data_IF_748505306147
#
_entry.id   IF_748505306147
#
_cell.length_a   1.000
_cell.length_b   1.000
_cell.length_c   1.000
_cell.angle_alpha   90.00
_cell.angle_beta   90.00
_cell.angle_gamma   90.00
#
_symmetry.space_group_name_H-M   'P 1'
#
loop_
_entity.id
_entity.type
_entity.pdbx_description
1 polymer ?
#
# COMPACT_ATOMS: atom_id res chain seq x y z
N UNK A 1 -24.44 -9.45 -0.14
CA UNK A 1 -24.88 -8.73 -0.26
C UNK A 1 -24.28 -7.82 -1.63
N UNK A 2 -24.31 -8.25 -3.27
CA UNK A 2 -24.08 -7.57 -3.99
C UNK A 2 -24.26 -6.10 -4.11
N UNK A 3 -25.48 -5.86 -3.88
CA UNK A 3 -25.49 -4.13 -3.26
C UNK A 3 -25.09 -3.44 -2.68
N UNK A 4 -23.98 -3.87 -1.30
CA UNK A 4 -23.79 -3.38 -0.17
C UNK A 4 -21.64 -3.36 -0.93
N UNK A 5 -21.50 -3.44 -2.60
CA UNK A 5 -20.44 -2.88 -2.84
C UNK A 5 -20.52 -1.55 -3.13
N UNK A 6 -19.34 -0.99 -2.22
CA UNK A 6 -19.32 0.62 -2.43
C UNK A 6 -18.89 1.18 -4.20
N UNK A 7 -19.96 2.44 -4.20
CA UNK A 7 -19.82 2.57 -5.71
C UNK A 7 -17.95 3.15 -6.19
N UNK A 8 -17.64 3.86 -5.28
CA UNK A 8 -16.07 3.82 -5.78
C UNK A 8 -15.64 3.08 -6.00
N UNK A 9 -15.49 1.28 -5.99
CA UNK A 9 -14.47 0.36 -6.02
C UNK A 9 -14.72 0.11 -7.76
N UNK A 10 -15.93 0.74 -8.42
CA UNK A 10 -16.49 0.39 -9.97
C UNK A 10 -15.17 1.12 -10.87
N UNK A 11 -15.39 2.53 -10.15
CA UNK A 11 -14.45 3.37 -10.77
C UNK A 11 -12.55 3.60 -10.68
N UNK A 12 -12.60 3.09 -9.65
CA UNK A 12 -11.30 2.79 -8.82
C UNK A 12 -10.50 1.71 -9.57
N UNK A 13 -10.98 0.64 -9.97
CA UNK A 13 -10.71 -1.11 -10.34
C UNK A 13 -10.01 -0.45 -12.05
N UNK A 14 -9.06 0.03 -11.91
CA UNK A 14 -8.51 -0.55 -13.76
C UNK A 14 -8.70 -1.94 -14.18
N UNK A 15 -9.16 -1.37 -15.89
CA UNK A 15 -8.90 -2.89 -16.80
C UNK A 15 -7.57 -4.28 -16.50
N UNK A 16 -6.62 -3.35 -16.42
CA UNK A 16 -5.33 -4.05 -16.02
C UNK A 16 -4.88 -3.21 -14.71
N UNK A 17 -4.91 -4.52 -13.60
CA UNK A 17 -4.29 -3.81 -12.16
C UNK A 17 -4.94 -5.11 -11.23
N UNK A 18 -4.88 -4.82 -10.10
CA UNK A 18 -5.51 -5.65 -8.84
C UNK A 18 -5.04 -5.48 -7.33
N UNK A 19 -5.81 -6.21 -6.59
CA UNK A 19 -4.86 -5.80 -5.03
C UNK A 19 -5.64 -7.05 -4.06
N UNK A 20 -4.88 -7.16 -2.94
CA UNK A 20 -5.54 -7.81 -1.87
C UNK A 20 -6.30 -6.87 -1.00
N UNK A 21 -7.82 -7.41 -0.86
CA UNK A 21 -9.09 -6.46 0.00
C UNK A 21 -8.28 -6.35 1.18
N UNK A 22 -8.95 -5.60 1.95
CA UNK A 22 -8.23 -4.90 3.21
C UNK A 22 -8.99 -5.85 4.08
N UNK A 23 -10.20 -6.39 4.41
CA UNK A 23 -10.43 -7.76 5.27
C UNK A 23 -11.57 -8.47 4.60
N UNK A 24 -11.59 -9.94 4.79
CA UNK A 24 -12.70 -10.56 5.18
C UNK A 24 -13.03 -11.74 6.11
N UNK A 25 -14.30 -11.32 6.40
CA UNK A 25 -14.98 -11.63 7.46
C UNK A 25 -16.60 -12.33 7.00
N UNK A 26 -16.91 -13.43 8.15
CA UNK A 26 -18.67 -13.51 7.60
C UNK A 26 -19.27 -12.55 7.57
N UNK A 27 -19.90 -12.28 6.33
CA UNK A 27 -21.22 -11.46 5.48
C UNK A 27 -20.12 -9.63 5.63
N UNK A 28 -18.84 -9.71 5.79
CA UNK A 28 -17.92 -8.79 5.62
C UNK A 28 -16.77 -8.66 4.51
N UNK A 29 -16.75 -8.05 3.37
CA UNK A 29 -15.86 -7.40 2.99
C UNK A 29 -15.26 -6.24 3.04
N UNK A 30 -13.86 -5.92 3.44
CA UNK A 30 -13.64 -3.87 3.24
C UNK A 30 -12.70 -3.66 2.35
N UNK A 31 -13.23 -3.53 1.66
CA UNK A 31 -12.82 -3.35 -0.14
C UNK A 31 -11.40 -2.50 -0.31
N UNK A 32 -11.28 -1.57 1.31
CA UNK A 32 -10.28 -0.21 1.03
C UNK A 32 -9.00 -1.19 0.70
N UNK A 33 -8.25 -0.73 -0.51
CA UNK A 33 -6.65 -0.66 -0.55
C UNK A 33 -5.69 -0.37 1.04
N UNK A 34 -5.26 -1.16 1.25
CA UNK A 34 -3.91 -1.11 2.10
C UNK A 34 -2.45 -1.38 1.87
N UNK A 35 -1.94 -0.02 1.60
CA UNK A 35 -0.45 0.19 0.77
C UNK A 35 0.66 -1.22 1.87
N UNK A 36 0.60 -1.34 3.27
CA UNK A 36 1.00 -2.11 3.75
C UNK A 36 1.36 -3.35 3.44
N UNK A 37 0.21 -3.79 3.28
CA UNK A 37 -0.64 -5.00 3.14
C UNK A 37 -0.57 -5.79 2.04
N UNK A 38 -0.76 -4.95 0.94
CA UNK A 38 -0.08 -5.35 -0.26
C UNK A 38 1.29 -5.15 -0.76
N UNK A 39 2.11 -4.34 -0.07
CA UNK A 39 3.50 -4.54 -0.35
C UNK A 39 4.32 -5.57 0.25
N UNK A 40 3.96 -6.08 1.63
CA UNK A 40 4.77 -7.28 2.27
C UNK A 40 4.00 -8.17 1.42
N UNK A 41 2.26 -8.78 1.13
CA UNK A 41 2.22 -9.54 0.20
C UNK A 41 3.26 -9.84 -1.11
N UNK A 42 3.42 -9.14 -1.71
CA UNK A 42 4.61 -9.12 -2.88
C UNK A 42 6.17 -9.43 -2.23
N UNK A 43 6.39 -8.98 -1.06
CA UNK A 43 8.15 -9.05 -0.35
C UNK A 43 7.87 -10.38 -0.15
N UNK A 44 6.91 -11.08 0.87
CA UNK A 44 6.52 -12.42 1.22
C UNK A 44 6.42 -13.28 0.36
N UNK A 45 6.12 -12.97 -0.83
CA UNK A 45 5.99 -13.77 -2.03
C UNK A 45 4.36 -15.27 -1.51
N UNK A 46 3.69 -14.11 -0.89
CA UNK A 46 2.45 -14.56 -0.97
C UNK A 46 1.55 -14.07 -2.07
N UNK A 47 1.71 -12.69 -2.54
CA UNK A 47 1.46 -13.11 -3.89
C UNK A 47 1.96 -13.49 -4.89
N UNK A 48 1.44 -14.16 -5.89
CA UNK A 48 2.06 -14.45 -7.20
C UNK A 48 2.48 -13.47 -8.22
N UNK A 49 3.41 -14.38 -9.16
CA UNK A 49 3.99 -13.11 -10.08
C UNK A 49 3.01 -12.15 -10.41
N UNK A 50 1.74 -12.59 -11.02
CA UNK A 50 1.02 -12.06 -12.17
C UNK A 50 0.06 -11.14 -11.01
N UNK A 51 -0.05 -11.75 -9.59
CA UNK A 51 -1.08 -10.53 -8.80
C UNK A 51 0.11 -9.78 -8.24
N UNK A 52 1.51 -9.94 -7.98
CA UNK A 52 2.52 -8.82 -7.58
C UNK A 52 2.71 -7.91 -9.40
N UNK A 53 2.94 -8.46 -10.03
CA UNK A 53 2.73 -7.46 -11.49
C UNK A 53 1.09 -6.51 -11.56
N UNK A 54 0.01 -6.95 -10.86
CA UNK A 54 -1.11 -6.14 -10.78
C UNK A 54 -1.27 -5.39 -9.87
N UNK A 55 -0.90 -5.37 -8.96
CA UNK A 55 -0.51 -4.58 -7.75
C UNK A 55 0.25 -3.18 -8.15
N UNK A 56 1.17 -3.77 -8.92
CA UNK A 56 2.19 -2.39 -9.75
C UNK A 56 1.74 -1.83 -10.70
N UNK A 57 1.05 -2.29 -11.31
CA UNK A 57 -0.14 -1.72 -12.64
C UNK A 57 -0.88 -0.97 -12.23
N UNK A 58 -1.76 -1.37 -10.74
CA UNK A 58 -2.65 -0.44 -9.79
C UNK A 58 -2.05 0.72 -9.50
N UNK A 59 -0.99 0.79 -8.95
CA UNK A 59 -0.30 1.76 -8.61
C UNK A 59 -0.11 2.34 -9.21
N UNK A 60 0.55 2.67 -10.80
CA UNK A 60 0.94 3.11 -11.71
C UNK A 60 -0.77 3.80 -12.06
N UNK A 61 -1.71 2.97 -12.37
CA UNK A 61 -2.97 3.28 -12.85
C UNK A 61 -3.78 4.61 -12.31
N UNK A 62 -3.40 4.52 -10.80
CA UNK A 62 -4.17 4.74 -9.90
C UNK A 62 -3.12 6.22 -9.14
N UNK A 63 -2.12 6.20 -10.07
CA UNK A 63 -1.15 7.33 -9.43
C UNK A 63 -1.54 8.34 -8.05
N UNK A 64 -2.64 9.12 -8.68
CA UNK A 64 -2.71 10.20 -8.12
C UNK A 64 -3.48 9.65 -6.80
N UNK A 65 -4.47 8.94 -6.63
CA UNK A 65 -5.42 8.33 -5.70
C UNK A 65 -4.17 7.38 -4.49
N UNK A 66 -3.45 6.75 -4.93
CA UNK A 66 -2.67 6.35 -4.19
C UNK A 66 -1.10 6.59 -3.60
N UNK A 67 -0.67 7.46 -4.74
CA UNK A 67 0.42 8.80 -4.15
C UNK A 67 0.60 9.96 -4.44
N UNK A 68 -0.06 10.70 -5.55
CA UNK A 68 -0.89 11.85 -4.85
C UNK A 68 0.30 12.73 -4.90
N UNK A 69 0.83 13.92 -4.29
CA UNK A 69 2.13 14.41 -4.78
C UNK A 69 3.09 14.11 -2.78
N UNK A 70 2.64 13.08 -2.34
CA UNK A 70 3.07 12.96 -0.96
C UNK A 70 3.36 11.19 -0.86
N UNK A 71 4.39 10.03 -1.61
CA UNK A 71 4.13 8.76 -0.99
C UNK A 71 3.89 8.42 0.31
N UNK A 72 3.38 7.74 0.84
CA UNK A 72 2.28 6.60 0.14
C UNK A 72 0.84 7.21 1.18
N UNK A 73 -0.41 6.82 0.53
CA UNK A 73 -1.31 6.33 0.89
C UNK A 73 -1.41 5.20 2.18
N UNK A 74 -1.65 5.40 3.29
CA UNK A 74 -1.95 4.17 4.26
C UNK A 74 -3.11 3.16 3.54
N UNK A 75 -4.25 3.48 3.43
CA UNK A 75 -4.92 3.22 2.87
C UNK A 75 -5.95 4.03 1.63
N UNK A 76 -6.83 3.31 1.05
CA UNK A 76 -7.58 4.31 -0.17
C UNK A 76 -8.89 3.69 -0.06
N UNK A 77 -10.32 4.08 -0.22
CA UNK A 77 -10.55 5.34 0.39
C UNK A 77 -10.11 5.80 1.45
N UNK A 78 -10.65 7.43 2.19
CA UNK A 78 -10.53 7.57 3.46
C UNK A 78 -12.51 7.37 3.66
N UNK A 79 -13.01 6.58 4.74
CA UNK A 79 -14.08 7.14 5.55
C UNK A 79 -14.14 8.47 5.97
N UNK A 80 -15.72 8.76 5.67
CA UNK A 80 -15.94 10.10 5.39
C UNK A 80 -17.88 9.46 6.31
N UNK A 81 -18.09 10.93 6.93
CA UNK A 81 -19.61 11.11 7.10
C UNK A 81 -20.18 10.03 7.88
N UNK A 82 -20.82 8.83 7.79
CA UNK A 82 -21.34 8.41 8.26
C UNK A 82 -20.55 7.04 8.64
N UNK A 83 -19.95 6.73 7.46
CA UNK A 83 -19.14 5.61 7.79
C UNK A 83 -18.17 6.11 8.78
N UNK A 84 -17.95 7.35 9.38
CA UNK A 84 -16.60 7.77 9.52
C UNK A 84 -16.87 7.48 11.04
N UNK A 85 -18.38 8.68 11.44
CA UNK A 85 -18.86 8.33 12.95
C UNK A 85 -18.63 7.14 13.60
N UNK A 86 -19.61 5.98 13.11
CA UNK A 86 -19.76 4.50 13.31
C UNK A 86 -18.26 3.59 13.04
N UNK A 87 -17.54 3.95 12.29
CA UNK A 87 -16.34 2.83 11.89
C UNK A 87 -15.17 3.73 13.12
N UNK A 88 -15.02 4.52 13.20
CA UNK A 88 -14.16 5.26 13.97
C UNK A 88 -14.43 5.44 15.32
N UNK A 89 -15.49 5.69 15.97
CA UNK A 89 -16.10 6.41 17.03
C UNK A 89 -15.92 7.74 17.01
N UNK A 90 -16.14 8.09 16.07
CA UNK A 90 -15.81 9.54 15.92
C UNK A 90 -14.78 10.09 16.49
N UNK A 91 -13.61 8.98 16.37
CA UNK A 91 -11.69 9.66 16.43
C UNK A 91 -11.65 10.66 15.78
N UNK A 92 -11.12 11.93 16.73
CA UNK A 92 -10.80 13.48 16.32
C UNK A 92 -9.48 13.73 15.21
N UNK A 93 -8.85 12.42 15.38
CA UNK A 93 -7.39 12.54 14.85
C UNK A 93 -7.71 11.52 13.73
N UNK A 94 -8.24 10.69 13.21
CA UNK A 94 -8.82 9.64 12.18
C UNK A 94 -9.72 10.49 10.69
N UNK A 95 -9.98 12.24 11.22
CA UNK A 95 -10.72 12.69 10.23
C UNK A 95 -10.48 12.31 8.79
N UNK A 96 -11.23 12.99 7.94
CA UNK A 96 -10.99 12.42 6.30
C UNK A 96 -9.71 12.87 5.75
N UNK A 97 -9.34 12.06 5.35
CA UNK A 97 -7.80 11.90 4.59
C UNK A 97 -6.93 12.59 5.34
N UNK A 98 -6.81 11.72 6.60
CA UNK A 98 -5.89 11.81 7.88
C UNK A 98 -5.52 11.01 8.80
N UNK A 99 -4.15 11.12 9.06
CA UNK A 99 -3.45 9.82 9.87
C UNK A 99 -3.93 8.63 9.01
N UNK A 100 -4.47 7.54 9.94
CA UNK A 100 -4.65 6.13 9.47
C UNK A 100 -6.31 6.18 8.31
N UNK A 101 -6.71 6.88 8.31
CA UNK A 101 -7.94 7.52 7.62
C UNK A 101 -7.45 7.78 6.07
N UNK A 102 -6.79 7.59 5.45
CA UNK A 102 -6.05 7.91 4.08
C UNK A 102 -5.19 9.53 4.00
N UNK A 103 -4.24 9.21 5.15
CA UNK A 103 -3.27 9.80 5.59
C UNK A 103 -1.97 9.59 4.28
N UNK A 104 -0.94 10.44 4.28
CA UNK A 104 0.02 9.94 3.36
C UNK A 104 1.21 9.47 4.58
N UNK A 105 1.70 8.76 4.19
CA UNK A 105 2.86 7.70 5.40
C UNK A 105 4.23 8.11 4.37
N UNK A 106 5.25 8.50 4.53
CA UNK A 106 6.32 8.74 4.10
C UNK A 106 7.50 7.86 4.90
N UNK A 107 7.17 6.99 5.84
CA UNK A 107 7.61 5.48 6.33
C UNK A 107 7.56 4.35 4.91
N UNK A 108 6.17 4.64 4.00
CA UNK A 108 5.75 3.50 3.63
C UNK A 108 6.65 3.71 2.20
N UNK A 109 7.55 4.96 1.77
CA UNK A 109 8.74 4.25 0.47
C UNK A 109 9.36 3.53 0.42
N UNK A 110 10.09 2.59 1.43
CA UNK A 110 10.75 1.90 1.50
C UNK A 110 10.14 0.68 1.44
N UNK A 111 8.86 0.74 2.06
CA UNK A 111 8.29 -1.12 1.67
C UNK A 111 7.70 -0.94 -0.20
N UNK A 112 7.31 0.43 -0.68
CA UNK A 112 7.11 0.42 -2.43
C UNK A 112 8.27 0.19 -3.42
N UNK A 113 9.58 0.60 -2.59
CA UNK A 113 10.45 0.37 -3.20
C UNK A 113 11.25 -1.17 -3.37
N UNK A 114 11.16 -1.53 -2.06
CA UNK A 114 11.09 -3.22 -2.11
C UNK A 114 10.34 -3.95 -2.61
N UNK A 115 9.32 -3.64 -2.61
CA UNK A 115 7.97 -4.48 -3.91
C UNK A 115 8.50 -3.68 -5.02
N UNK A 116 8.80 -2.70 -5.33
CA UNK A 116 9.46 -1.75 -6.76
C UNK A 116 10.16 -2.72 -7.55
N UNK A 117 11.78 -3.05 -6.65
CA UNK A 117 12.83 -4.02 -6.95
C UNK A 117 12.42 -5.51 -7.14
N UNK A 118 11.79 -6.24 -6.36
CA UNK A 118 11.29 -7.59 -6.34
C UNK A 118 10.29 -7.71 -7.76
N UNK A 119 9.81 -6.89 -7.88
CA UNK A 119 8.94 -6.72 -9.65
C UNK A 119 9.43 -6.31 -10.59
N UNK A 120 10.77 -6.28 -10.79
CA UNK A 120 11.25 -5.54 -11.53
C UNK A 120 10.60 -4.25 -12.54
N UNK A 121 10.52 -3.44 -11.69
CA UNK A 121 9.82 -2.06 -11.52
C UNK A 121 10.30 -0.84 -11.18
N UNK A 122 11.87 -0.79 -11.21
CA UNK A 122 12.03 0.20 -10.31
C UNK A 122 11.85 1.53 -10.52
N UNK A 123 11.45 1.64 -11.67
CA UNK A 123 11.04 3.48 -12.32
C UNK A 123 10.07 3.98 -10.94
N UNK A 124 8.90 2.73 -10.74
CA UNK A 124 7.94 3.28 -9.70
C UNK A 124 8.54 3.70 -8.50
N UNK A 125 9.58 3.41 -7.86
CA UNK A 125 10.32 3.92 -6.79
C UNK A 125 10.96 4.77 -6.99
N UNK A 126 11.86 4.79 -7.97
CA UNK A 126 12.28 6.27 -8.33
C UNK A 126 11.53 7.83 -8.47
N UNK A 127 10.55 7.21 -9.32
CA UNK A 127 9.57 8.28 -9.16
C UNK A 127 8.74 9.04 -7.82
N UNK A 128 8.32 8.04 -7.35
CA UNK A 128 8.01 8.16 -5.61
C UNK A 128 9.35 9.18 -4.49
N UNK A 129 10.12 8.25 -4.78
CA UNK A 129 11.48 9.27 -4.16
C UNK A 129 11.78 10.49 -4.46
N UNK A 130 12.07 10.84 -5.84
CA UNK A 130 12.08 12.31 -6.30
C UNK A 130 10.89 13.30 -5.94
N UNK A 131 9.95 12.42 -5.70
CA UNK A 131 8.48 13.31 -5.20
C UNK A 131 8.60 13.72 -3.94
N UNK A 132 9.48 12.65 -3.05
CA UNK A 132 9.51 13.05 -1.69
C UNK A 132 10.31 13.71 -1.15
N UNK A 133 11.58 13.76 -2.02
CA UNK A 133 13.16 14.85 -1.76
C UNK A 133 12.34 16.39 -2.64
N UNK A 134 11.07 16.70 -3.08
CA UNK A 134 11.38 17.95 -3.19
C UNK A 134 10.35 18.41 -2.01
N UNK A 135 10.03 17.58 -0.98
CA UNK A 135 9.38 18.59 0.35
C UNK A 135 9.77 17.58 1.41
N UNK A 136 10.61 16.55 1.60
CA UNK A 136 10.51 15.85 3.25
C UNK A 136 11.86 16.64 3.69
N UNK A 137 12.55 17.12 3.47
CA UNK A 137 13.55 18.26 3.86
C UNK A 137 13.17 19.59 4.25
N UNK A 138 12.05 20.17 3.28
CA UNK A 138 11.88 21.31 3.50
C UNK A 138 10.50 21.80 4.64
N UNK A 139 9.82 20.20 4.58
CA UNK A 139 8.86 19.67 5.82
C UNK A 139 9.29 19.73 7.29
N UNK A 140 10.59 19.71 7.51
CA UNK A 140 10.82 19.12 8.51
C UNK A 140 10.75 17.90 9.09
N UNK A 141 11.08 16.70 8.16
CA UNK A 141 9.97 15.13 8.20
C UNK A 141 9.45 15.18 8.84
N UNK A 142 7.73 15.06 8.55
CA UNK A 142 6.44 15.34 9.06
C UNK A 142 6.25 13.42 8.83
N UNK A 143 5.57 12.89 10.39
CA UNK A 143 5.36 11.75 10.83
C UNK A 143 4.38 11.55 9.63
N UNK A 144 3.24 12.31 9.11
CA UNK A 144 2.49 12.04 8.06
C UNK A 144 2.06 13.02 7.28
N UNK A 145 1.18 13.00 6.29
CA UNK A 145 0.55 14.43 5.66
C UNK A 145 -0.87 13.99 5.45
N UNK A 146 -1.61 15.01 4.97
CA UNK A 146 -3.28 14.67 5.38
C UNK A 146 -3.68 15.43 3.73
N UNK A 147 -5.04 15.41 3.02
CA UNK A 147 -5.50 15.30 2.23
C UNK A 147 -5.47 14.36 1.17
N UNK A 148 -6.54 14.84 0.60
CA UNK A 148 -6.57 13.78 -0.80
C UNK A 148 -5.39 13.26 -1.58
N UNK A 149 -4.38 14.25 -2.13
CA UNK A 149 -3.02 14.32 -2.37
C UNK A 149 -2.17 13.75 -1.43
N UNK A 150 -2.30 14.46 -0.22
CA UNK A 150 -1.02 14.63 0.26
C UNK A 150 -0.18 16.01 0.44
N UNK A 151 -0.70 16.82 0.28
CA UNK A 151 -0.57 18.43 0.06
C UNK A 151 -0.34 18.50 1.49
N UNK A 152 -0.82 18.60 2.26
CA UNK A 152 -0.68 18.83 3.82
C UNK A 152 0.27 18.95 4.27
N UNK A 153 1.09 19.13 5.32
CA UNK A 153 2.01 18.36 6.39
C UNK A 153 0.61 17.84 7.61
N UNK A 154 0.78 16.78 7.91
CA UNK A 154 -0.20 16.31 9.42
C UNK A 154 -1.15 16.91 10.10
N UNK A 155 -2.06 16.94 10.44
CA UNK A 155 -3.03 17.82 11.81
C UNK A 155 -2.23 17.71 12.46
N UNK A 156 -1.68 16.60 12.87
CA UNK A 156 -0.54 16.64 14.22
C UNK A 156 0.28 15.66 14.25
N UNK A 157 1.13 15.91 12.82
CA UNK A 157 1.94 15.27 12.83
C UNK A 157 3.58 15.90 13.93
N UNK A 158 3.80 14.93 14.09
CA UNK A 158 5.55 15.04 15.16
C UNK A 158 6.51 15.54 13.56
N UNK A 159 7.25 16.89 13.46
CA UNK A 159 8.47 16.85 12.59
C UNK A 159 10.00 15.88 13.54
N UNK A 160 10.82 15.28 12.45
CA UNK A 160 11.40 14.65 12.57
C UNK A 160 11.32 13.21 12.98
N UNK A 161 10.33 13.02 12.27
CA UNK A 161 10.01 11.48 12.59
C UNK A 161 11.10 10.40 11.55
N UNK A 162 11.57 9.80 13.24
CA UNK A 162 12.49 8.72 12.68
C UNK A 162 12.42 7.73 11.44
N UNK A 163 11.69 7.26 11.98
CA UNK A 163 10.98 6.26 10.93
C UNK A 163 10.55 6.73 9.40
N UNK A 164 10.24 8.55 8.80
CA UNK A 164 10.03 8.83 7.68
C UNK A 164 11.20 8.84 7.34
N UNK A 165 12.21 9.45 7.93
CA UNK A 165 14.18 10.35 7.76
C UNK A 165 14.41 8.45 7.31
N UNK A 166 14.27 7.21 8.47
CA UNK A 166 15.00 6.02 7.74
C UNK A 166 14.20 5.47 6.74
N UNK A 167 12.61 5.61 6.17
CA UNK A 167 12.08 4.91 5.65
C UNK A 167 12.79 5.57 4.07
N UNK A 168 12.71 6.71 3.91
CA UNK A 168 13.92 7.49 2.69
C UNK A 168 15.26 7.00 2.54
N UNK A 169 16.07 6.88 3.68
CA UNK A 169 17.28 6.42 3.61
C UNK A 169 17.27 4.70 3.18
N UNK A 170 16.21 4.21 3.54
CA UNK A 170 16.47 2.68 3.48
C UNK A 170 16.02 2.58 1.90
N UNK A 171 14.93 3.40 1.39
CA UNK A 171 14.52 3.58 -0.43
C UNK A 171 15.62 3.50 -0.82
N UNK A 172 16.39 5.12 -0.83
CA UNK A 172 17.34 5.19 -1.80
C UNK A 172 18.86 4.06 -1.63
N UNK A 173 19.04 3.52 -0.49
CA UNK A 173 20.10 2.30 0.22
C UNK A 173 19.34 1.28 -1.09
N UNK A 174 18.42 1.36 -0.86
CA UNK A 174 17.69 -0.21 -1.68
C UNK A 174 18.18 0.15 -3.52
N UNK A 175 17.48 1.05 -3.60
CA UNK A 175 17.70 1.47 -5.47
C UNK A 175 19.07 1.77 -5.52
N UNK A 176 19.82 2.18 -4.75
CA UNK A 176 21.42 2.18 -5.38
C UNK A 176 22.24 0.78 -5.50
N UNK A 177 21.78 0.18 -4.23
CA UNK A 177 22.82 -1.22 -4.49
C UNK A 177 21.05 -2.45 -4.42
N UNK A 178 20.21 -3.21 -5.17
CA UNK A 178 19.62 -3.78 -4.88
C UNK A 178 19.61 -5.38 -4.35
N UNK A 179 20.97 -5.60 -4.07
CA UNK A 179 21.29 -6.84 -3.58
C UNK A 179 20.72 -6.81 -2.00
N UNK A 180 20.67 -5.63 -1.35
CA UNK A 180 19.88 -5.98 -0.37
C UNK A 180 18.70 -6.11 0.31
N UNK A 181 17.63 -6.26 -1.16
CA UNK A 181 16.59 -6.70 -1.36
C UNK A 181 16.24 -7.93 -0.26
N UNK A 182 17.24 -8.97 -0.51
CA UNK A 182 17.34 -10.26 0.19
C UNK A 182 17.06 -10.16 1.47
N UNK A 183 17.48 -9.02 2.25
CA UNK A 183 16.94 -9.06 3.66
C UNK A 183 15.70 -8.82 4.21
N UNK A 184 14.80 -8.65 3.15
CA UNK A 184 13.51 -8.35 3.88
C UNK A 184 12.43 -9.01 2.95
N UNK A 185 12.94 -9.70 1.42
CA UNK A 185 11.99 -10.46 0.60
C UNK A 185 12.08 -12.00 0.71
N UNK A 186 11.27 -12.38 0.54
CA UNK A 186 11.60 -14.06 0.29
C UNK A 186 11.61 -14.39 -1.21
N UNK A 187 12.06 -15.13 -1.42
CA UNK A 187 12.11 -15.76 -2.89
C UNK A 187 10.76 -16.82 -3.23
N UNK A 188 10.23 -16.87 -4.12
CA UNK A 188 9.26 -17.29 -4.67
C UNK A 188 9.83 -19.07 -4.37
N UNK A 189 8.57 -20.40 -3.59
CA UNK A 189 8.78 -21.55 -3.50
C UNK A 189 9.25 -21.88 -4.78
N UNK A 190 10.32 -22.82 -5.24
CA UNK A 190 11.00 -23.38 -6.42
C UNK A 190 9.95 -25.07 -6.39
N UNK A 191 9.13 -24.90 -7.30
CA UNK A 191 8.10 -26.05 -7.28
C UNK A 191 8.06 -26.96 -6.46
N UNK A 192 7.92 -27.18 -5.47
CA UNK A 192 7.52 -28.67 -5.07
C UNK A 192 7.09 -29.24 -5.48
N UNK A 193 7.54 -30.09 -5.84
CA UNK A 193 6.99 -31.66 -6.53
C UNK A 193 5.04 -31.90 -6.45
N UNK A 194 4.36 -31.69 -7.36
CA UNK A 194 2.59 -31.75 -7.25
C UNK A 194 2.02 -32.20 -5.79
N UNK A 195 1.78 -31.52 -5.11
CA UNK A 195 1.09 -32.46 -3.86
C UNK A 195 0.31 -33.49 -4.14
N UNK A 196 0.37 -34.54 -3.33
CA UNK A 196 -0.13 -36.12 -3.56
C UNK A 196 -1.88 -35.67 -3.97
N UNK A 197 -1.97 -35.78 -5.29
CA UNK A 197 -3.82 -36.10 -4.83
C UNK A 197 -4.24 -36.95 -4.25
N UNK A 198 -5.44 -35.92 -3.29
CA UNK A 198 -6.07 -37.07 -2.72
C UNK A 198 -6.92 -38.21 -3.44
N UNK A 199 -6.60 -39.09 -2.92
CA UNK A 199 -7.53 -40.30 -3.14
C UNK A 199 -9.24 -40.16 -3.50
N UNK A 200 -9.67 -40.20 -4.82
CA UNK A 200 -10.74 -40.27 -4.92
C UNK A 200 -11.25 -41.51 -3.72
N UNK A 201 -11.78 -41.31 -2.66
CA UNK A 201 -12.78 -42.41 -2.13
C UNK A 201 -13.97 -42.41 -1.99
N UNK A 202 -14.61 -42.95 -2.97
CA UNK A 202 -16.05 -43.84 -2.57
C UNK A 202 -17.33 -43.26 -2.63
N UNK A 203 -17.98 -43.09 -3.59
CA UNK A 203 -19.13 -43.61 -3.56
C UNK A 203 -19.41 -45.19 -3.40
N UNK A 204 -20.35 -45.48 -2.46
CA UNK A 204 -21.72 -46.18 -2.61
C UNK A 204 -22.49 -46.27 -1.12
#
# INVERSE_FOLDING_TARGET
>A
MPDSLPDWLFDFVPNRGGYFIGNVSPARMDFRWFCLGNCIAILSSLATPNQSAAIMDLIEARWTELVGEMPLKVCYPALENHEWRVITGCDPKNTRWSYHNGGSWPVLLWLLTAASIKTGRPQIARRAIELAETRLLKDSWPEYYDGTLGRYVGKQARKFQTWSIAGYLVAKMMLEDPSHLGMVALEEDKQMTPPLRRSASWSR
#
